data_IF_380364622053
#
_entry.id   IF_380364622053
#
_cell.length_a   1.000
_cell.length_b   1.000
_cell.length_c   1.000
_cell.angle_alpha   90.00
_cell.angle_beta   90.00
_cell.angle_gamma   90.00
#
_symmetry.space_group_name_H-M   'P 1'
#
loop_
_entity.id
_entity.type
_entity.pdbx_description
1 polymer ?
#
# COMPACT_ATOMS: atom_id res chain seq x y z
N UNK A 1 14.50 -18.61 -11.94
CA UNK A 1 15.28 -17.59 -11.66
C UNK A 1 15.05 -17.76 -9.79
N UNK A 2 15.85 -18.39 -9.09
CA UNK A 2 15.45 -18.07 -7.95
C UNK A 2 15.94 -17.48 -6.51
N UNK A 3 15.79 -16.09 -6.55
CA UNK A 3 16.97 -15.23 -5.46
C UNK A 3 16.97 -16.00 -3.97
N UNK A 4 18.13 -16.29 -3.58
CA UNK A 4 18.57 -16.96 -2.52
C UNK A 4 18.65 -15.76 -1.70
N UNK A 5 18.86 -13.98 -2.18
CA UNK A 5 19.18 -13.64 -1.01
C UNK A 5 17.90 -12.66 -0.81
N UNK A 6 18.05 -11.40 0.49
CA UNK A 6 17.09 -10.81 0.39
C UNK A 6 17.15 -9.35 -0.02
N UNK A 7 18.62 -9.26 -0.85
CA UNK A 7 19.08 -7.93 -1.55
C UNK A 7 18.61 -7.96 -2.68
N UNK A 8 18.69 -8.95 -3.08
CA UNK A 8 18.04 -9.14 -4.80
C UNK A 8 16.53 -8.87 -4.83
N UNK A 9 16.04 -9.65 -3.95
CA UNK A 9 14.58 -9.30 -4.11
C UNK A 9 14.15 -7.67 -3.49
N UNK A 10 14.93 -7.44 -2.99
CA UNK A 10 14.57 -6.03 -2.77
C UNK A 10 15.11 -4.99 -3.58
N UNK A 11 15.95 -5.29 -4.75
CA UNK A 11 16.78 -4.48 -5.87
C UNK A 11 15.47 -4.91 -6.82
N UNK A 12 14.99 -6.02 -6.86
CA UNK A 12 14.02 -6.25 -7.79
C UNK A 12 12.57 -5.55 -7.74
N UNK A 13 12.11 -5.27 -5.93
CA UNK A 13 11.30 -4.35 -5.45
C UNK A 13 11.36 -3.23 -6.12
N UNK A 14 12.25 -2.50 -5.97
CA UNK A 14 12.61 -1.06 -6.41
C UNK A 14 12.29 -0.78 -7.31
N UNK A 15 12.55 -1.80 -8.39
CA UNK A 15 12.58 -1.69 -10.15
C UNK A 15 10.65 -1.52 -10.07
N UNK A 16 10.21 -2.32 -9.46
CA UNK A 16 8.65 -2.43 -9.26
C UNK A 16 7.56 -0.90 -10.03
N UNK A 17 8.16 0.05 -9.33
CA UNK A 17 7.45 1.33 -9.44
C UNK A 17 7.67 1.60 -11.64
N UNK A 18 9.13 1.47 -12.09
CA UNK A 18 9.39 1.39 -13.54
C UNK A 18 8.14 0.49 -14.36
N UNK A 19 8.08 -0.48 -13.82
CA UNK A 19 6.86 -1.63 -14.18
C UNK A 19 5.62 -1.54 -14.15
N UNK A 20 5.11 -0.53 -13.18
CA UNK A 20 4.02 -0.12 -12.79
C UNK A 20 2.78 -0.82 -12.20
N UNK A 21 4.09 -1.55 -11.05
CA UNK A 21 3.94 -2.78 -10.60
C UNK A 21 3.17 -2.35 -9.16
N UNK A 22 2.61 -3.04 -8.14
CA UNK A 22 2.31 -2.39 -6.40
C UNK A 22 3.53 -2.95 -6.24
N UNK A 23 4.57 -4.15 -6.71
CA UNK A 23 5.40 -4.62 -5.98
C UNK A 23 5.27 -5.81 -6.10
N UNK A 24 6.35 -7.05 -5.57
CA UNK A 24 6.49 -8.71 -5.36
C UNK A 24 5.96 -9.30 -4.89
N UNK A 25 5.20 -10.81 -5.92
CA UNK A 25 4.38 -11.83 -5.30
C UNK A 25 5.40 -13.27 -4.96
N UNK A 26 5.95 -12.96 -3.72
CA UNK A 26 6.35 -14.19 -3.02
C UNK A 26 5.62 -15.64 -3.29
N UNK A 27 6.02 -16.96 -4.31
CA UNK A 27 5.39 -17.63 -3.74
C UNK A 27 6.44 -19.01 -3.82
N UNK A 28 5.77 -19.66 -2.83
CA UNK A 28 6.58 -20.64 -2.71
C UNK A 28 6.93 -21.88 -3.96
N UNK A 29 8.22 -22.54 -4.06
CA UNK A 29 7.65 -23.05 -5.36
C UNK A 29 6.89 -24.36 -5.34
N UNK A 30 7.41 -25.16 -4.45
CA UNK A 30 6.40 -26.08 -4.36
C UNK A 30 4.90 -25.99 -4.04
N UNK A 31 4.52 -24.89 -4.31
CA UNK A 31 3.00 -24.76 -3.39
C UNK A 31 2.11 -25.66 -4.92
N UNK A 32 1.06 -26.17 -4.42
CA UNK A 32 0.10 -26.18 -5.11
C UNK A 32 -0.91 -25.10 -5.76
N UNK A 33 -1.53 -25.09 -6.55
CA UNK A 33 -2.53 -24.12 -7.08
C UNK A 33 -3.69 -24.48 -5.70
N UNK A 34 -4.25 -23.53 -4.99
CA UNK A 34 -4.96 -23.95 -4.15
C UNK A 34 -6.49 -22.76 -4.30
N UNK A 35 -7.39 -22.79 -3.91
CA UNK A 35 -8.97 -22.11 -4.13
C UNK A 35 -8.94 -21.73 -2.90
N UNK A 36 -9.95 -20.43 -3.31
CA UNK A 36 -9.77 -19.55 -1.35
C UNK A 36 -8.61 -18.81 -1.07
N UNK A 37 -8.94 -18.63 0.30
CA UNK A 37 -8.35 -17.62 0.86
C UNK A 37 -7.47 -18.63 2.02
N UNK A 38 -6.24 -19.28 1.48
CA UNK A 38 -5.31 -20.19 1.94
C UNK A 38 -4.08 -18.95 2.62
N UNK A 39 -3.75 -19.03 3.41
CA UNK A 39 -2.27 -18.59 4.15
C UNK A 39 -1.03 -18.98 4.33
N UNK A 40 0.01 -18.72 3.64
CA UNK A 40 1.04 -19.43 3.94
C UNK A 40 2.29 -20.04 2.57
N UNK A 41 1.66 -19.88 1.62
CA UNK A 41 2.18 -20.09 0.25
C UNK A 41 2.52 -18.90 -0.33
N UNK A 42 1.73 -18.38 -0.68
CA UNK A 42 1.75 -16.84 -1.38
C UNK A 42 1.69 -15.54 -0.44
N UNK A 43 2.85 -14.46 -0.92
CA UNK A 43 2.99 -13.40 0.28
C UNK A 43 3.03 -12.19 -0.79
N UNK A 44 2.42 -11.30 -0.48
CA UNK A 44 2.33 -9.27 -1.46
C UNK A 44 3.20 -9.00 -0.88
N UNK A 45 4.52 -9.21 -1.35
CA UNK A 45 5.47 -7.81 -0.89
C UNK A 45 5.20 -6.18 -1.99
N UNK A 46 4.54 -5.96 -1.01
CA UNK A 46 4.34 -4.35 -1.78
C UNK A 46 5.56 -3.41 -1.50
N UNK A 47 5.66 -2.48 -1.97
CA UNK A 47 5.78 -1.22 -2.19
C UNK A 47 5.63 -0.64 -1.01
N UNK A 48 6.52 -0.04 -0.59
CA UNK A 48 5.77 1.00 0.41
C UNK A 48 4.96 2.28 0.03
N UNK A 49 3.81 2.50 1.19
CA UNK A 49 2.77 3.80 0.74
C UNK A 49 4.20 5.14 0.16
N UNK A 50 3.16 5.81 -0.62
CA UNK A 50 3.68 7.03 -1.21
C UNK A 50 2.69 7.70 -0.05
N UNK A 51 3.63 8.91 0.58
CA UNK A 51 2.93 9.91 1.94
C UNK A 51 2.91 10.81 1.13
N UNK A 52 1.75 12.14 1.41
CA UNK A 52 0.99 12.75 1.12
C UNK A 52 0.98 14.00 2.36
N UNK A 53 1.28 15.51 2.25
CA UNK A 53 0.60 16.10 3.08
C UNK A 53 -0.62 16.39 2.62
N UNK A 54 -1.65 16.43 3.21
CA UNK A 54 -2.91 17.13 2.65
C UNK A 54 -3.83 17.61 3.87
N UNK A 55 -4.77 18.68 3.90
CA UNK A 55 -5.99 19.20 4.83
C UNK A 55 -6.98 18.20 4.57
N UNK A 56 -7.44 18.53 5.65
CA UNK A 56 -8.69 17.10 6.00
C UNK A 56 -10.17 18.29 6.16
N UNK A 57 -10.60 18.23 5.17
CA UNK A 57 -11.76 18.98 5.10
C UNK A 57 -12.85 18.81 5.68
N UNK A 58 -13.63 17.23 5.41
CA UNK A 58 -14.56 16.91 6.41
C UNK A 58 -14.50 15.22 6.25
N UNK A 59 -15.12 14.91 7.24
CA UNK A 59 -14.98 13.73 8.20
C UNK A 59 -16.77 13.04 8.07
N UNK A 60 -16.93 12.07 7.23
CA UNK A 60 -18.43 11.08 7.43
C UNK A 60 -18.41 9.60 8.74
N UNK A 61 -19.44 9.69 9.00
CA UNK A 61 -20.17 9.12 10.31
C UNK A 61 -19.86 7.70 9.48
N UNK A 62 -19.77 6.66 9.86
CA UNK A 62 -19.87 4.92 9.70
C UNK A 62 -21.12 4.87 9.55
N UNK A 63 -21.37 3.36 9.25
CA UNK A 63 -22.94 3.13 9.45
C UNK A 63 -22.60 1.81 9.94
N UNK A 64 -23.70 1.34 10.44
CA UNK A 64 -24.36 -0.15 11.15
C UNK A 64 -23.36 -0.42 12.45
N UNK A 65 -21.99 -1.53 12.23
CA UNK A 65 -21.12 -2.20 12.96
C UNK A 65 -20.07 -0.52 13.39
N UNK A 66 -19.70 0.06 13.11
CA UNK A 66 -18.87 1.20 13.02
C UNK A 66 -19.43 2.61 13.28
N UNK A 67 -20.78 2.32 13.16
CA UNK A 67 -21.63 4.33 13.33
C UNK A 67 -20.90 4.86 14.66
N UNK A 68 -20.05 4.53 15.32
CA UNK A 68 -19.92 5.64 16.46
C UNK A 68 -18.07 6.28 15.97
N UNK A 69 -17.67 5.79 15.06
CA UNK A 69 -16.48 6.29 14.27
C UNK A 69 -16.70 6.94 13.18
N UNK A 70 -15.82 8.20 12.80
CA UNK A 70 -15.30 8.49 11.05
C UNK A 70 -14.83 7.62 10.29
N UNK A 71 -15.33 6.90 9.49
CA UNK A 71 -14.85 6.00 8.43
C UNK A 71 -14.51 6.20 7.00
N UNK A 72 -14.75 7.68 7.11
CA UNK A 72 -14.96 8.13 5.78
C UNK A 72 -14.34 9.52 5.51
N UNK A 73 -13.11 10.03 4.88
CA UNK A 73 -12.18 11.42 4.90
C UNK A 73 -11.85 11.85 3.41
N UNK A 74 -12.41 13.41 3.83
CA UNK A 74 -12.43 13.82 2.67
C UNK A 74 -10.91 14.94 2.77
N UNK A 75 -9.90 14.84 1.68
CA UNK A 75 -8.85 15.87 1.79
C UNK A 75 -8.62 16.39 0.73
N UNK A 76 -8.27 17.83 1.16
CA UNK A 76 -7.68 18.78 0.14
C UNK A 76 -6.51 18.82 -0.15
N UNK A 77 -5.74 19.29 -1.63
CA UNK A 77 -4.66 19.83 -1.41
C UNK A 77 -4.39 21.14 -2.02
N UNK A 78 -3.86 21.94 -0.92
CA UNK A 78 -3.20 23.23 -1.29
C UNK A 78 -2.08 23.28 -2.14
N UNK A 79 -1.75 24.76 -2.35
CA UNK A 79 -0.34 24.18 -3.28
C UNK A 79 0.38 24.62 -1.02
N UNK A 80 1.65 24.55 -1.54
CA UNK A 80 2.40 24.46 -0.60
C UNK A 80 2.55 25.96 -0.21
N UNK A 81 2.45 26.56 0.80
CA UNK A 81 2.53 27.86 1.59
C UNK A 81 3.63 28.12 0.77
N UNK A 82 4.12 29.50 -0.38
CA UNK A 82 5.74 29.92 -0.49
C UNK A 82 5.99 30.90 0.39
N UNK A 83 5.14 31.24 1.75
CA UNK A 83 5.62 32.41 2.76
C UNK A 83 4.88 32.23 3.59
N UNK A 84 5.00 31.89 4.74
CA UNK A 84 3.97 32.56 5.82
C UNK A 84 4.11 33.65 6.50
N UNK A 85 3.58 34.77 5.82
CA UNK A 85 3.46 36.16 6.24
C UNK A 85 2.20 35.82 7.16
N UNK A 86 2.62 36.42 8.64
CA UNK A 86 1.52 36.61 9.52
C UNK A 86 1.28 38.09 9.47
#
# INVERSE_FOLDING_TARGET
>A
MVNRHWDELEQQRQQAHQHKAEGLMLKHADSPYLSGRKRGHWWKHKLEPMTLDAVLLYAQAGSGRRANLFTDYTFGLGPMPTSRSW
#
